data_IF_731727043819
#
_entry.id   IF_731727043819
#
_cell.length_a   1.000
_cell.length_b   1.000
_cell.length_c   1.000
_cell.angle_alpha   90.00
_cell.angle_beta   90.00
_cell.angle_gamma   90.00
#
_symmetry.space_group_name_H-M   'P 1'
#
loop_
_entity.id
_entity.type
_entity.pdbx_description
1 polymer ?
#
# COMPACT_ATOMS: atom_id res chain seq x y z
N UNK A 1 3.25 -20.46 20.82
CA UNK A 1 2.78 -20.26 19.79
C UNK A 1 3.89 -19.27 18.60
N UNK A 2 4.32 -19.27 17.58
CA UNK A 2 5.17 -19.05 16.86
C UNK A 2 5.02 -17.39 16.48
N UNK A 3 6.51 -16.47 16.66
CA UNK A 3 6.05 -14.91 16.71
C UNK A 3 6.34 -14.37 15.34
N UNK A 4 5.18 -13.80 14.40
CA UNK A 4 5.21 -13.62 13.17
C UNK A 4 4.62 -14.33 11.90
N UNK A 5 3.75 -14.85 11.82
CA UNK A 5 3.06 -15.52 10.69
C UNK A 5 2.60 -14.18 9.51
N UNK A 6 3.10 -14.70 8.24
CA UNK A 6 2.79 -13.91 6.84
C UNK A 6 1.34 -14.73 6.34
N UNK A 7 0.37 -14.71 6.20
CA UNK A 7 -0.74 -14.97 5.64
C UNK A 7 -0.55 -14.25 4.06
N UNK A 8 -0.89 -14.72 3.08
CA UNK A 8 -0.65 -14.42 1.32
C UNK A 8 -1.75 -15.14 0.90
N UNK A 9 -2.80 -14.61 0.90
CA UNK A 9 -4.06 -14.61 -0.03
C UNK A 9 -3.83 -14.80 -1.46
N UNK A 10 -3.76 -15.59 -2.19
CA UNK A 10 -3.31 -15.07 -3.66
C UNK A 10 -4.85 -15.55 -4.75
N UNK A 11 -5.44 -14.70 -4.99
CA UNK A 11 -6.80 -14.50 -5.86
C UNK A 11 -6.36 -14.13 -6.86
N UNK A 12 -7.56 -14.34 -8.20
CA UNK A 12 -6.60 -13.83 -9.45
C UNK A 12 -7.14 -12.61 -9.85
N UNK A 13 -5.74 -11.37 -10.15
CA UNK A 13 -5.07 -9.83 -10.25
C UNK A 13 -5.06 -9.29 -8.74
N UNK A 14 -4.79 -10.22 -7.66
CA UNK A 14 -4.56 -9.81 -6.49
C UNK A 14 -4.40 -10.53 -5.54
N UNK A 15 -3.35 -9.81 -5.05
CA UNK A 15 -2.53 -10.86 -3.83
C UNK A 15 -2.85 -9.89 -2.61
N UNK A 16 -3.41 -10.81 -1.49
CA UNK A 16 -3.82 -9.62 -0.09
C UNK A 16 -2.52 -10.36 1.14
N UNK A 17 -1.82 -9.83 1.56
CA UNK A 17 -0.81 -9.58 2.75
C UNK A 17 -1.12 -9.75 4.12
N UNK A 18 -1.10 -10.50 4.81
CA UNK A 18 -1.48 -10.03 5.99
C UNK A 18 -0.47 -10.72 7.25
N UNK A 19 0.89 -9.78 7.77
CA UNK A 19 1.58 -10.10 8.56
C UNK A 19 0.76 -10.10 10.30
N UNK A 20 0.74 -11.31 10.71
CA UNK A 20 0.16 -11.30 12.59
C UNK A 20 1.38 -11.89 13.41
N UNK A 21 1.34 -11.10 14.48
CA UNK A 21 2.01 -11.48 15.68
C UNK A 21 0.87 -11.68 16.84
N UNK A 22 0.91 -12.99 17.32
CA UNK A 22 -0.19 -13.73 17.99
C UNK A 22 -1.45 -13.89 16.99
N UNK A 23 -2.78 -13.43 17.51
CA UNK A 23 -3.49 -13.09 17.60
C UNK A 23 -3.92 -11.36 16.25
N UNK A 24 -2.72 -11.08 16.16
CA UNK A 24 -2.78 -9.23 15.86
C UNK A 24 -2.28 -9.11 14.79
N UNK A 25 -3.24 -8.26 13.77
CA UNK A 25 -3.16 -7.75 12.59
C UNK A 25 -1.28 -6.78 12.74
N UNK A 26 -0.47 -7.00 12.17
CA UNK A 26 0.54 -5.48 12.26
C UNK A 26 0.95 -5.33 11.20
N UNK A 27 0.94 -5.72 10.11
CA UNK A 27 1.21 -5.37 8.83
C UNK A 27 -0.33 -5.80 7.57
N UNK A 28 -0.53 -4.66 6.64
CA UNK A 28 -1.34 -4.96 5.56
C UNK A 28 -1.21 -4.95 4.17
N UNK A 29 -1.29 -5.28 3.37
CA UNK A 29 -0.80 -5.31 1.97
C UNK A 29 -0.94 -5.72 1.31
N UNK A 30 -1.49 -4.74 -0.01
CA UNK A 30 -2.44 -5.37 -1.08
C UNK A 30 -1.41 -4.86 -2.59
N UNK A 31 -1.27 -6.36 -3.48
CA UNK A 31 -0.45 -6.23 -4.28
C UNK A 31 -1.00 -6.29 -5.61
N UNK A 32 -1.30 -6.13 -6.55
CA UNK A 32 -2.28 -6.45 -7.81
C UNK A 32 -0.83 -6.52 -9.09
N UNK A 33 -0.59 -7.68 -9.53
CA UNK A 33 0.74 -7.79 -10.57
C UNK A 33 0.20 -6.99 -11.69
N UNK A 34 -0.90 -6.43 -11.94
CA UNK A 34 -0.79 -6.17 -13.45
C UNK A 34 -0.84 -4.62 -13.26
N UNK A 35 -0.71 -4.12 -12.05
CA UNK A 35 -0.43 -2.80 -11.83
C UNK A 35 0.79 -2.34 -11.12
N UNK A 36 2.02 -2.94 -10.75
CA UNK A 36 3.03 -2.95 -10.35
C UNK A 36 3.36 -1.40 -9.77
N UNK A 37 3.79 -1.75 -8.60
CA UNK A 37 4.45 -0.25 -8.18
C UNK A 37 5.89 0.53 -8.69
N UNK A 38 6.80 -0.65 -9.26
CA UNK A 38 8.04 -0.44 -9.56
C UNK A 38 8.80 0.19 -8.67
N UNK A 39 9.14 0.41 -7.80
CA UNK A 39 9.76 0.78 -6.67
C UNK A 39 10.98 0.10 -6.40
N UNK A 40 11.97 0.33 -6.59
CA UNK A 40 13.59 -0.62 -6.97
C UNK A 40 13.78 -1.01 -7.97
N UNK A 41 13.00 -1.20 -9.19
CA UNK A 41 12.81 -1.31 -10.43
C UNK A 41 13.98 -0.70 -11.02
N UNK A 42 14.98 -1.36 -11.30
CA UNK A 42 16.35 -0.73 -12.71
C UNK A 42 15.54 -0.95 -14.19
N UNK A 43 15.65 0.56 -15.22
CA UNK A 43 15.34 1.21 -16.05
C UNK A 43 16.03 1.64 -16.93
N UNK A 44 16.50 1.41 -18.62
CA UNK A 44 17.23 1.90 -19.09
C UNK A 44 16.22 3.13 -20.13
N UNK A 45 15.99 4.35 -19.26
CA UNK A 45 14.71 4.72 -19.65
C UNK A 45 14.98 6.20 -20.82
N UNK A 46 13.85 6.78 -21.51
CA UNK A 46 14.68 8.01 -22.34
C UNK A 46 14.11 9.11 -21.38
N UNK A 47 14.47 10.40 -22.01
CA UNK A 47 14.31 11.59 -21.27
C UNK A 47 13.33 12.39 -22.29
N UNK A 48 11.73 12.18 -21.74
CA UNK A 48 11.01 12.93 -23.03
C UNK A 48 11.26 14.24 -22.70
N UNK A 49 11.10 14.48 -21.78
CA UNK A 49 11.57 16.54 -21.65
C UNK A 49 12.21 16.67 -20.40
N UNK A 50 12.66 17.89 -20.54
CA UNK A 50 13.50 18.64 -19.51
C UNK A 50 12.88 19.77 -19.19
N UNK A 51 12.49 19.79 -17.79
CA UNK A 51 11.33 20.90 -16.91
C UNK A 51 12.45 21.38 -15.82
N UNK A 52 13.30 22.85 -16.18
CA UNK A 52 14.04 23.42 -15.13
C UNK A 52 13.33 24.18 -14.21
N UNK A 53 12.52 24.56 -14.23
CA UNK A 53 11.23 25.09 -13.45
C UNK A 53 10.71 24.30 -12.41
N UNK A 54 10.88 23.09 -13.13
CA UNK A 54 10.44 21.36 -11.68
C UNK A 54 11.68 21.39 -11.24
N UNK A 55 13.23 21.89 -11.65
CA UNK A 55 14.30 21.22 -11.32
C UNK A 55 14.03 19.61 -11.69
N UNK A 56 13.86 19.36 -13.02
CA UNK A 56 13.70 18.25 -13.44
C UNK A 56 13.56 17.48 -14.85
N UNK A 57 13.69 15.84 -14.78
CA UNK A 57 12.88 15.70 -15.90
C UNK A 57 12.10 14.87 -16.03
N UNK A 58 11.32 14.91 -17.08
CA UNK A 58 10.22 13.56 -17.30
C UNK A 58 10.66 12.30 -17.99
N UNK A 59 10.54 10.82 -17.22
CA UNK A 59 11.63 10.27 -18.51
C UNK A 59 10.18 9.19 -18.68
N UNK A 60 10.50 8.39 -20.04
CA UNK A 60 9.58 7.11 -20.58
C UNK A 60 10.82 6.28 -19.97
N UNK A 61 9.69 5.11 -18.84
CA UNK A 61 10.37 3.73 -18.41
C UNK A 61 9.72 2.65 -19.31
N UNK A 62 8.59 2.61 -20.02
CA UNK A 62 8.28 1.79 -20.99
C UNK A 62 6.61 2.37 -21.18
N UNK A 63 6.19 1.99 -22.04
CA UNK A 63 4.68 2.10 -22.55
C UNK A 63 3.67 2.47 -21.70
N UNK A 64 3.15 3.49 -21.81
CA UNK A 64 2.37 3.95 -20.11
C UNK A 64 2.92 4.56 -19.12
N UNK A 65 4.16 4.35 -18.88
CA UNK A 65 4.95 4.08 -17.70
C UNK A 65 5.85 5.42 -17.67
N UNK A 66 5.48 6.34 -16.83
CA UNK A 66 6.59 7.37 -16.88
C UNK A 66 6.83 7.70 -15.28
N UNK A 67 7.90 8.56 -15.35
CA UNK A 67 8.72 9.06 -13.99
C UNK A 67 9.15 10.65 -14.37
N UNK A 68 9.57 11.08 -13.06
CA UNK A 68 10.30 12.56 -13.08
C UNK A 68 11.68 11.81 -12.16
N UNK A 69 12.81 12.82 -12.77
CA UNK A 69 14.04 12.60 -12.10
C UNK A 69 14.02 13.96 -11.79
N UNK A 70 14.20 14.11 -10.45
CA UNK A 70 15.15 15.45 -10.02
C UNK A 70 16.21 15.81 -9.98
N UNK A 71 16.70 17.09 -10.33
CA UNK A 71 18.01 17.35 -10.58
C UNK A 71 19.06 16.75 -9.22
N UNK A 72 18.80 16.94 -8.02
CA UNK A 72 19.24 16.18 -6.92
C UNK A 72 19.94 15.06 -7.06
N UNK A 73 18.81 13.91 -8.19
CA UNK A 73 19.09 12.55 -8.14
C UNK A 73 19.76 12.42 -9.82
N UNK A 74 19.83 13.42 -10.51
CA UNK A 74 20.30 13.13 -12.12
C UNK A 74 21.85 13.35 -12.08
N UNK A 75 22.68 13.25 -11.36
CA UNK A 75 23.78 13.09 -11.29
C UNK A 75 24.70 12.08 -10.26
N UNK A 76 25.11 11.13 -10.93
CA UNK A 76 25.36 10.10 -10.53
C UNK A 76 26.91 9.98 -9.53
N UNK A 77 27.51 10.75 -9.77
CA UNK A 77 28.87 10.96 -9.31
C UNK A 77 28.91 12.08 -8.40
N UNK A 78 27.49 12.84 -8.14
CA UNK A 78 27.23 14.06 -7.07
C UNK A 78 27.75 13.17 -5.78
N UNK A 79 28.67 14.14 -4.95
CA UNK A 79 29.05 13.71 -3.31
C UNK A 79 27.78 14.30 -2.70
N UNK A 80 27.21 13.15 -1.53
CA UNK A 80 26.05 13.29 -0.71
C UNK A 80 26.58 14.82 -0.08
N UNK A 81 24.94 15.53 0.23
CA UNK A 81 25.17 16.98 0.62
C UNK A 81 25.98 17.62 -0.29
N UNK A 82 26.16 18.13 -1.62
CA UNK A 82 27.16 18.64 -2.49
C UNK A 82 25.52 19.53 -3.03
N UNK A 83 25.49 20.84 -3.61
CA UNK A 83 24.55 21.15 -3.84
C UNK A 83 24.00 20.68 -5.50
N UNK A 84 23.06 20.43 -5.92
CA UNK A 84 22.89 20.36 -7.21
C UNK A 84 23.17 21.06 -8.52
N UNK A 85 23.38 20.53 -9.36
CA UNK A 85 23.62 21.66 -11.03
C UNK A 85 22.08 21.78 -11.09
N UNK A 86 21.82 22.98 -11.83
CA UNK A 86 20.39 22.72 -13.04
C UNK A 86 20.52 21.47 -13.83
N UNK A 87 19.23 21.19 -13.67
CA UNK A 87 18.85 19.66 -14.75
C UNK A 87 19.55 19.61 -15.90
N UNK A 88 19.13 20.74 -16.72
CA UNK A 88 19.46 21.38 -18.30
C UNK A 88 21.03 21.41 -18.34
N UNK A 89 21.73 20.79 -17.48
CA UNK A 89 23.42 20.29 -17.70
C UNK A 89 23.61 19.41 -17.34
N UNK A 90 22.30 18.55 -16.79
CA UNK A 90 22.37 17.01 -16.36
C UNK A 90 22.43 16.07 -17.33
N UNK A 91 20.84 16.61 -17.91
CA UNK A 91 20.94 15.47 -18.93
C UNK A 91 19.66 16.52 -20.02
N UNK A 92 19.68 16.15 -21.37
CA UNK A 92 18.68 16.46 -22.28
C UNK A 92 17.49 15.89 -23.66
N UNK A 93 16.74 16.09 -23.69
CA UNK A 93 15.54 15.42 -24.29
C UNK A 93 16.22 14.39 -25.31
N UNK A 94 15.54 13.24 -25.31
CA UNK A 94 15.91 12.07 -26.06
C UNK A 94 16.97 11.00 -25.75
N UNK A 95 17.98 11.86 -24.78
CA UNK A 95 19.15 11.03 -23.74
C UNK A 95 18.02 10.17 -23.31
N UNK A 96 19.50 8.70 -23.27
CA UNK A 96 19.15 7.00 -22.94
C UNK A 96 19.56 7.22 -21.53
N UNK A 97 19.31 7.18 -20.42
CA UNK A 97 19.57 6.99 -18.95
C UNK A 97 18.87 6.06 -17.88
N UNK A 98 20.23 5.82 -17.23
CA UNK A 98 20.03 4.19 -16.51
C UNK A 98 19.10 4.70 -14.88
N UNK A 99 18.15 4.34 -14.84
CA UNK A 99 17.24 4.97 -13.36
C UNK A 99 16.80 3.92 -12.79
N UNK A 100 16.71 4.29 -11.47
CA UNK A 100 16.21 3.17 -10.48
C UNK A 100 15.07 4.27 -9.87
N UNK A 101 13.74 3.53 -9.80
CA UNK A 101 12.37 4.35 -9.27
C UNK A 101 12.46 3.75 -7.69
N UNK A 102 11.99 5.13 -7.06
CA UNK A 102 12.50 5.24 -5.39
C UNK A 102 11.23 6.09 -5.20
N UNK A 103 10.43 6.17 -5.71
CA UNK A 103 9.04 5.83 -5.23
C UNK A 103 7.75 5.88 -6.64
N UNK A 104 7.10 5.21 -5.77
CA UNK A 104 5.76 4.62 -6.93
C UNK A 104 4.97 6.08 -7.32
N UNK A 105 4.34 5.61 -8.64
CA UNK A 105 3.33 6.69 -8.80
C UNK A 105 1.88 6.61 -8.06
N UNK A 106 1.80 7.94 -7.12
CA UNK A 106 1.26 8.82 -6.24
C UNK A 106 0.33 9.83 -6.40
N UNK A 107 -0.83 10.02 -5.70
CA UNK A 107 -1.83 10.75 -5.58
C UNK A 107 -2.13 11.75 -6.88
N UNK A 108 -1.82 11.10 -7.99
CA UNK A 108 -1.97 11.36 -9.62
C UNK A 108 -0.71 12.31 -10.32
N UNK A 109 0.18 12.20 -9.14
CA UNK A 109 1.83 12.07 -9.51
C UNK A 109 2.30 11.05 -10.39
N UNK A 110 3.20 10.82 -11.26
CA UNK A 110 4.14 10.37 -11.62
C UNK A 110 5.23 9.07 -10.55
N UNK A 111 5.93 8.17 -11.02
CA UNK A 111 6.82 7.81 -10.03
C UNK A 111 7.74 9.26 -9.70
N UNK A 112 8.75 8.62 -8.94
CA UNK A 112 10.52 9.59 -8.99
C UNK A 112 11.20 8.15 -9.06
N UNK A 113 12.17 8.87 -10.03
CA UNK A 113 13.57 7.78 -10.09
C UNK A 113 14.73 8.77 -9.73
N UNK A 114 15.85 7.75 -9.53
CA UNK A 114 16.93 8.00 -9.14
C UNK A 114 18.46 7.66 -10.33
N UNK A 115 19.38 8.73 -11.01
CA UNK A 115 20.04 8.42 -11.60
C UNK A 115 21.54 7.64 -10.59
N UNK A 116 21.12 7.95 -9.50
CA UNK A 116 22.44 7.69 -8.56
C UNK A 116 22.49 6.33 -7.96
N UNK A 117 22.53 5.45 -9.27
CA UNK A 117 22.97 4.00 -9.08
C UNK A 117 24.32 3.12 -9.07
N UNK A 118 24.45 2.46 -8.77
CA UNK A 118 25.81 1.67 -9.02
C UNK A 118 26.44 1.70 -10.36
N UNK A 119 27.81 1.54 -10.86
CA UNK A 119 28.13 1.95 -11.95
C UNK A 119 27.74 0.41 -12.83
N UNK A 120 27.90 -0.54 -12.03
CA UNK A 120 27.26 -2.01 -12.81
C UNK A 120 25.80 -2.20 -13.10
N UNK A 121 25.33 -1.15 -12.90
CA UNK A 121 23.45 -1.28 -12.55
C UNK A 121 23.38 -0.48 -14.20
N UNK A 122 24.11 0.73 -14.27
CA UNK A 122 24.43 1.63 -14.94
C UNK A 122 24.65 1.14 -16.40
N UNK A 123 25.69 0.13 -16.36
CA UNK A 123 26.16 -0.76 -17.82
C UNK A 123 25.27 -2.03 -17.83
N UNK A 124 24.81 -2.44 -16.69
CA UNK A 124 23.60 -3.74 -17.72
C UNK A 124 22.19 -2.84 -18.10
N UNK A 125 22.09 -1.44 -17.77
CA UNK A 125 20.72 -1.02 -18.36
C UNK A 125 21.05 -0.52 -19.67
N UNK A 126 22.20 0.06 -19.68
CA UNK A 126 23.30 0.39 -21.30
C UNK A 126 23.32 -0.56 -22.34
N UNK A 127 23.37 -2.12 -21.94
CA UNK A 127 22.82 -2.76 -22.86
C UNK A 127 21.88 -3.46 -23.22
N UNK A 128 20.44 -2.94 -22.73
CA UNK A 128 19.44 -2.45 -23.82
C UNK A 128 18.84 -1.66 -24.25
N UNK A 129 17.97 -1.21 -25.64
CA UNK A 129 17.31 -0.25 -26.15
C UNK A 129 16.28 0.52 -24.99
N UNK A 130 16.64 1.47 -24.74
CA UNK A 130 15.87 2.50 -24.33
C UNK A 130 14.17 3.02 -25.23
N UNK A 131 13.32 2.87 -24.20
CA UNK A 131 12.86 2.48 -23.15
C UNK A 131 12.65 1.02 -22.66
N UNK A 132 13.44 0.47 -21.57
CA UNK A 132 13.54 -1.15 -20.97
C UNK A 132 13.95 -0.97 -19.38
N UNK A 133 12.57 -2.52 -19.02
CA UNK A 133 12.81 -2.88 -17.93
C UNK A 133 13.81 -3.55 -18.03
N UNK A 134 15.19 -3.32 -16.50
CA UNK A 134 16.42 -4.48 -16.53
C UNK A 134 16.03 -5.42 -15.71
N UNK A 135 15.75 -4.42 -14.74
CA UNK A 135 15.37 -5.47 -13.29
C UNK A 135 14.42 -5.30 -13.14
N UNK A 136 13.14 -6.40 -12.14
CA UNK A 136 12.29 -5.54 -11.80
C UNK A 136 12.43 -5.53 -10.19
N UNK A 137 11.96 -4.25 -9.44
CA UNK A 137 11.90 -4.11 -8.41
C UNK A 137 10.99 -5.12 -7.01
N UNK A 138 11.20 -5.24 -5.96
CA UNK A 138 10.61 -5.89 -5.17
C UNK A 138 8.65 -5.96 -5.09
N UNK A 139 8.47 -6.99 -5.40
CA UNK A 139 6.88 -6.63 -5.45
C UNK A 139 6.34 -7.02 -3.26
N UNK A 140 5.38 -6.82 -3.48
CA UNK A 140 4.84 -7.02 -1.84
C UNK A 140 4.94 -8.08 -1.16
N UNK A 141 5.29 -8.72 -1.85
CA UNK A 141 5.54 -10.73 -1.22
C UNK A 141 6.94 -10.77 -0.84
N UNK A 142 7.70 -10.25 -2.00
CA UNK A 142 9.59 -10.49 -1.54
C UNK A 142 9.70 -8.88 -0.53
N UNK A 143 8.69 -7.97 -0.27
CA UNK A 143 9.33 -6.89 0.63
C UNK A 143 8.40 -7.46 2.18
N UNK A 144 7.46 -8.34 2.10
CA UNK A 144 6.89 -9.20 3.32
C UNK A 144 8.37 -10.08 3.53
N UNK A 145 8.85 -10.82 2.84
CA UNK A 145 9.17 -12.11 2.72
C UNK A 145 10.96 -11.56 3.28
N UNK A 146 11.20 -10.27 3.21
CA UNK A 146 12.31 -9.80 3.78
C UNK A 146 12.63 -9.37 5.19
N UNK A 147 11.31 -9.48 5.28
CA UNK A 147 11.32 -9.35 6.91
C UNK A 147 11.61 -10.97 7.95
N UNK A 148 12.09 -11.55 7.03
CA UNK A 148 11.73 -12.73 7.48
C UNK A 148 10.94 -13.59 8.73
N UNK A 149 9.51 -13.47 8.26
CA UNK A 149 8.72 -14.67 8.95
C UNK A 149 9.46 -16.09 9.28
N UNK A 150 8.54 -16.29 10.69
CA UNK A 150 8.86 -17.48 11.17
C UNK A 150 7.69 -18.89 10.16
N UNK A 151 6.82 -18.07 9.89
CA UNK A 151 5.72 -19.27 9.35
C UNK A 151 5.18 -17.88 8.14
N UNK A 152 5.08 -19.04 7.13
CA UNK A 152 4.64 -18.30 6.05
C UNK A 152 3.25 -19.64 4.91
N UNK A 153 2.16 -19.05 5.24
CA UNK A 153 0.98 -19.75 5.11
C UNK A 153 0.62 -18.62 3.53
N UNK A 154 -0.04 -19.37 2.49
CA UNK A 154 -0.69 -19.04 1.49
C UNK A 154 -1.79 -19.54 0.85
N UNK A 155 -2.59 -19.96 0.29
CA UNK A 155 -3.97 -20.78 -0.28
C UNK A 155 -3.74 -21.35 -1.41
N UNK A 156 -2.78 -21.01 -1.90
CA UNK A 156 -2.41 -21.07 -3.44
C UNK A 156 -0.74 -21.98 -3.73
N UNK A 157 -1.28 -23.24 -4.10
CA UNK A 157 -0.02 -24.28 -4.29
C UNK A 157 0.87 -23.62 -5.64
N UNK A 158 0.94 -23.14 -6.33
CA UNK A 158 1.41 -22.27 -7.04
C UNK A 158 2.46 -21.23 -6.65
N UNK A 159 2.15 -20.17 -5.84
CA UNK A 159 2.64 -19.06 -5.18
C UNK A 159 3.50 -19.93 -4.12
N UNK A 160 3.14 -21.13 -3.71
CA UNK A 160 3.85 -21.48 -2.17
C UNK A 160 5.08 -22.19 -3.20
N UNK A 161 5.47 -23.14 -4.38
CA UNK A 161 6.48 -23.38 -4.86
C UNK A 161 7.28 -21.98 -5.49
N UNK A 162 6.50 -21.30 -5.89
CA UNK A 162 7.43 -19.86 -6.37
C UNK A 162 8.02 -19.00 -5.29
N UNK A 163 7.78 -19.17 -4.39
CA UNK A 163 8.05 -18.58 -3.16
C UNK A 163 9.51 -19.65 -2.32
N UNK A 164 9.28 -20.91 -2.51
CA UNK A 164 10.12 -21.63 -1.88
C UNK A 164 11.66 -21.62 -2.87
N UNK A 165 11.17 -21.68 -4.22
CA UNK A 165 11.93 -21.66 -5.39
C UNK A 165 12.72 -20.06 -5.51
N UNK A 166 12.38 -19.19 -5.43
CA UNK A 166 12.80 -17.98 -5.39
C UNK A 166 13.72 -17.64 -3.80
N UNK A 167 13.32 -17.86 -2.63
CA UNK A 167 13.72 -17.64 -1.51
C UNK A 167 13.64 -19.06 -0.77
N UNK A 168 15.03 -19.53 -1.47
CA UNK A 168 15.36 -20.92 -0.61
C UNK A 168 15.66 -21.20 1.14
N UNK A 169 16.03 -20.21 1.53
CA UNK A 169 16.23 -19.89 2.81
C UNK A 169 14.64 -19.63 3.72
N UNK A 170 13.77 -19.16 3.33
CA UNK A 170 12.06 -19.63 3.75
C UNK A 170 11.94 -20.99 3.61
N UNK A 171 12.24 -21.53 2.50
CA UNK A 171 11.75 -22.88 2.01
C UNK A 171 10.94 -23.64 3.37
N UNK A 172 11.09 -24.27 4.34
CA UNK A 172 10.48 -25.14 5.47
C UNK A 172 9.73 -24.39 5.94
N UNK A 173 9.19 -23.14 6.06
CA UNK A 173 8.65 -21.51 6.41
C UNK A 173 7.52 -21.97 5.71
N UNK A 174 7.46 -22.35 4.37
CA UNK A 174 6.47 -22.07 3.24
C UNK A 174 5.60 -23.59 3.90
N UNK A 175 4.27 -23.03 3.90
CA UNK A 175 2.91 -23.95 4.32
C UNK A 175 1.79 -23.72 3.37
N UNK A 176 0.92 -24.29 2.77
CA UNK A 176 -0.21 -24.32 2.24
C UNK A 176 -1.51 -24.48 2.61
N UNK A 177 -2.34 -23.20 2.30
CA UNK A 177 -3.34 -23.89 3.38
C UNK A 177 -4.90 -24.03 1.95
N UNK A 178 -5.63 -25.70 2.34
CA UNK A 178 -6.68 -25.49 1.81
C UNK A 178 -7.85 -25.20 1.84
N UNK A 179 -8.35 -24.47 3.04
CA UNK A 179 -9.48 -23.20 3.92
C UNK A 179 -8.51 -22.09 3.30
N UNK A 180 -9.54 -21.01 3.53
CA UNK A 180 -9.41 -19.44 3.40
C UNK A 180 -8.31 -19.15 4.93
N UNK A 181 -7.37 -18.30 4.05
CA UNK A 181 -6.87 -18.16 5.33
C UNK A 181 -6.96 -16.98 6.24
N UNK A 182 -8.08 -16.23 5.79
CA UNK A 182 -8.75 -14.92 6.27
C UNK A 182 -10.17 -15.70 7.14
N UNK A 183 -9.97 -15.59 8.07
CA UNK A 183 -11.31 -16.10 9.04
C UNK A 183 -11.78 -14.83 9.23
N UNK A 184 -13.18 -14.77 9.51
CA UNK A 184 -14.13 -13.86 9.55
C UNK A 184 -13.71 -12.35 10.16
N UNK A 185 -13.07 -12.60 11.59
CA UNK A 185 -12.23 -11.75 12.18
C UNK A 185 -11.17 -10.77 11.76
N UNK A 186 -10.41 -11.27 10.98
CA UNK A 186 -9.36 -10.92 10.24
C UNK A 186 -9.82 -10.37 9.03
N UNK A 187 -10.98 -10.52 8.29
CA UNK A 187 -11.47 -9.93 7.25
C UNK A 187 -12.12 -8.83 7.46
N UNK A 188 -13.32 -8.98 8.45
CA UNK A 188 -13.76 -7.97 9.26
C UNK A 188 -12.48 -6.59 9.41
N UNK A 189 -11.48 -6.70 10.48
CA UNK A 189 -10.39 -6.07 10.65
C UNK A 189 -10.04 -5.26 9.21
N UNK A 190 -9.88 -6.23 8.25
CA UNK A 190 -9.13 -5.53 7.07
C UNK A 190 -10.21 -4.45 5.99
N UNK A 191 -11.43 -4.81 6.17
CA UNK A 191 -12.40 -4.20 6.02
C UNK A 191 -12.36 -2.70 6.28
N UNK A 192 -12.07 -2.82 7.70
CA UNK A 192 -12.46 -1.92 8.63
C UNK A 192 -11.26 -1.06 8.27
N UNK A 193 -9.99 -1.42 7.46
CA UNK A 193 -8.60 -0.36 7.44
C UNK A 193 -8.98 0.55 6.48
N UNK A 194 -10.52 0.67 5.54
CA UNK A 194 -10.34 1.84 4.26
C UNK A 194 -11.81 2.79 5.54
N UNK A 195 -12.35 2.18 6.32
CA UNK A 195 -13.19 3.05 7.06
C UNK A 195 -12.39 4.59 7.64
N UNK A 196 -12.93 5.56 7.56
CA UNK A 196 -11.97 7.12 8.20
C UNK A 196 -11.98 6.72 9.55
N UNK A 197 -12.73 6.11 10.26
CA UNK A 197 -13.28 6.21 11.51
C UNK A 197 -12.57 4.62 12.26
N UNK A 198 -12.09 4.69 13.35
CA UNK A 198 -11.26 3.78 14.07
C UNK A 198 -11.99 3.38 15.63
N UNK A 199 -12.22 2.96 16.38
CA UNK A 199 -12.71 2.70 17.72
C UNK A 199 -11.61 2.50 18.92
N UNK A 200 -11.63 3.31 19.42
CA UNK A 200 -10.56 3.13 20.82
C UNK A 200 -11.71 2.46 21.90
N UNK A 201 -10.59 2.62 22.80
CA UNK A 201 -11.02 1.92 24.25
C UNK A 201 -11.90 3.06 24.55
N UNK A 202 -12.45 2.72 26.01
CA UNK A 202 -13.91 3.62 26.81
C UNK A 202 -14.76 4.44 25.56
N UNK A 203 -15.21 4.27 24.62
CA UNK A 203 -15.91 4.83 23.83
C UNK A 203 -15.67 6.06 23.08
N UNK A 204 -14.15 6.19 22.95
CA UNK A 204 -13.11 7.03 22.32
C UNK A 204 -13.14 6.55 20.86
N UNK A 205 -12.60 7.54 19.45
CA UNK A 205 -12.57 7.33 18.15
C UNK A 205 -11.48 7.92 17.30
N UNK A 206 -10.65 7.33 16.72
CA UNK A 206 -10.25 7.92 15.68
C UNK A 206 -10.60 8.05 14.84
N UNK A 207 -10.48 9.63 14.09
CA UNK A 207 -11.14 9.85 12.44
C UNK A 207 -9.86 10.78 11.82
N UNK A 208 -9.45 9.65 11.07
CA UNK A 208 -8.47 9.80 9.66
C UNK A 208 -8.99 10.41 8.32
N UNK A 209 -8.45 11.56 8.28
CA UNK A 209 -9.05 12.62 6.91
C UNK A 209 -7.74 12.37 6.29
N UNK A 210 -7.53 11.70 5.16
CA UNK A 210 -7.23 12.27 4.09
C UNK A 210 -7.20 13.38 2.77
N UNK A 211 -5.81 13.98 2.92
CA UNK A 211 -5.93 15.43 2.24
C UNK A 211 -5.00 15.00 1.12
N UNK A 212 -4.75 16.23 0.07
CA UNK A 212 -3.92 15.69 -0.72
C UNK A 212 -1.89 15.80 -0.32
N UNK A 213 -2.30 17.02 0.75
CA UNK A 213 -1.17 17.38 1.37
C UNK A 213 -0.40 17.07 2.97
N UNK A 214 -1.31 16.48 3.58
CA UNK A 214 -1.32 15.96 5.09
C UNK A 214 -2.60 15.04 5.41
N UNK A 215 -2.15 13.89 6.01
CA UNK A 215 -3.24 13.05 6.89
C UNK A 215 -3.09 13.85 7.98
N UNK A 216 -4.33 13.96 8.74
CA UNK A 216 -4.69 14.60 9.35
C UNK A 216 -5.68 13.35 10.55
N UNK A 217 -5.48 13.47 11.75
CA UNK A 217 -6.06 12.15 12.64
C UNK A 217 -6.78 13.01 13.76
N UNK A 218 -7.87 13.26 14.11
CA UNK A 218 -8.44 13.47 15.35
C UNK A 218 -8.64 12.65 16.06
N UNK A 219 -8.47 13.07 17.25
CA UNK A 219 -9.13 12.06 18.25
C UNK A 219 -10.27 12.85 19.37
N UNK A 220 -11.39 12.16 19.26
CA UNK A 220 -12.29 11.86 20.44
C UNK A 220 -12.15 10.97 21.35
N UNK A 221 -12.35 11.47 22.38
CA UNK A 221 -12.34 10.85 23.80
C UNK A 221 -13.72 10.85 24.09
N UNK A 222 -14.24 9.24 24.61
CA UNK A 222 -15.48 8.81 24.81
C UNK A 222 -15.62 9.37 26.54
N UNK A 223 -17.10 9.31 27.03
CA UNK A 223 -17.56 10.04 28.69
C UNK A 223 -16.23 9.23 29.93
N UNK A 224 -16.11 10.49 30.28
CA UNK A 224 -15.55 9.88 31.66
C UNK A 224 -16.10 9.14 32.73
N UNK A 225 -14.92 8.33 33.18
CA UNK A 225 -15.65 7.48 34.23
C UNK A 225 -15.96 7.58 35.71
N UNK A 226 -15.87 8.70 35.92
CA UNK A 226 -15.54 8.74 37.14
C UNK A 226 -14.42 8.65 37.79
N UNK A 227 -13.48 9.37 37.24
CA UNK A 227 -12.21 9.60 37.94
C UNK A 227 -11.40 10.91 37.38
N UNK A 228 -10.30 11.41 37.72
CA UNK A 228 -9.87 12.68 37.29
C UNK A 228 -9.46 12.72 35.59
N UNK A 229 -10.71 13.55 34.93
CA UNK A 229 -10.84 14.17 34.26
C UNK A 229 -9.52 14.41 33.02
N UNK A 230 -8.46 14.55 34.41
CA UNK A 230 -7.09 14.99 33.29
C UNK A 230 -6.38 13.45 33.60
N UNK A 231 -6.66 12.83 33.82
CA UNK A 231 -5.70 11.57 33.58
C UNK A 231 -6.45 10.58 33.05
N UNK A 232 -7.72 10.53 32.96
CA UNK A 232 -8.45 9.48 31.93
C UNK A 232 -8.44 10.43 30.74
N UNK A 233 -8.52 11.30 30.48
CA UNK A 233 -7.93 12.60 29.12
C UNK A 233 -6.57 11.44 28.42
N UNK A 234 -5.01 11.88 29.86
CA UNK A 234 -4.28 11.38 29.52
C UNK A 234 -3.81 10.06 28.96
N UNK A 235 -4.61 9.19 29.42
CA UNK A 235 -4.68 8.02 28.85
C UNK A 235 -5.30 7.33 28.02
N UNK A 236 -6.65 8.11 27.31
CA UNK A 236 -6.95 8.08 26.34
C UNK A 236 -6.23 8.60 25.26
N UNK A 237 -5.35 9.54 25.29
CA UNK A 237 -4.21 10.13 24.59
C UNK A 237 -3.53 8.78 24.06
N UNK A 238 -2.88 8.14 25.41
CA UNK A 238 -1.96 7.56 24.63
C UNK A 238 -2.52 5.83 23.87
N UNK A 239 -3.83 5.88 24.51
CA UNK A 239 -4.63 4.48 23.33
C UNK A 239 -4.39 4.89 22.02
N UNK A 240 -4.68 6.38 21.90
CA UNK A 240 -4.93 7.16 20.87
C UNK A 240 -3.65 7.04 19.80
N UNK A 241 -2.78 7.26 20.75
CA UNK A 241 -1.25 6.85 19.77
C UNK A 241 -0.85 5.82 19.58
N UNK A 242 -0.91 4.88 20.41
CA UNK A 242 -0.86 3.31 19.85
C UNK A 242 -1.52 3.13 18.88
N UNK A 243 -2.55 3.34 18.94
CA UNK A 243 -4.00 3.10 17.65
C UNK A 243 -3.57 3.48 16.75
N UNK A 244 -3.18 4.85 16.48
CA UNK A 244 -2.52 6.03 15.28
C UNK A 244 -1.67 5.35 15.07
N UNK A 245 -0.42 5.08 16.02
CA UNK A 245 0.69 4.25 14.96
C UNK A 245 0.23 3.33 14.36
N UNK A 246 -0.48 2.04 14.83
CA UNK A 246 -0.91 0.89 14.21
C UNK A 246 -1.67 1.31 12.31
N UNK A 247 -2.30 2.55 12.83
CA UNK A 247 -3.38 2.33 11.53
C UNK A 247 -2.47 3.01 10.45
N UNK A 248 -1.20 4.13 10.99
CA UNK A 248 -0.44 4.26 10.12
C UNK A 248 0.21 3.48 9.28
N UNK A 249 0.61 2.25 10.00
CA UNK A 249 1.29 0.94 9.37
C UNK A 249 0.57 0.20 8.86
N UNK A 250 -0.71 0.45 9.26
CA UNK A 250 -1.74 -1.12 8.62
C UNK A 250 -2.43 -0.35 7.43
N UNK A 251 -2.56 1.17 7.09
CA UNK A 251 -2.74 1.74 5.99
C UNK A 251 -1.59 2.30 4.77
N UNK A 252 -0.24 1.82 5.65
CA UNK A 252 0.72 2.06 4.83
C UNK A 252 0.57 3.92 4.69
N UNK A 253 -0.03 4.56 5.24
CA UNK A 253 -0.17 6.28 4.97
C UNK A 253 1.48 6.94 5.46
N UNK A 254 1.34 7.81 4.76
CA UNK A 254 2.85 8.07 4.45
C UNK A 254 2.40 9.94 3.99
N UNK A 255 3.74 10.94 4.19
CA UNK A 255 3.81 12.14 4.13
C UNK A 255 4.03 12.63 5.28
N UNK A 256 3.27 14.30 5.52
CA UNK A 256 2.91 14.45 6.71
C UNK A 256 1.78 14.12 7.22
N UNK A 257 2.04 13.61 9.04
CA UNK A 257 0.84 13.54 9.18
C UNK A 257 0.54 14.33 10.33
N UNK A 258 -0.14 14.13 10.88
CA UNK A 258 -0.47 15.28 12.02
C UNK A 258 -1.72 14.86 13.20
N UNK A 259 -1.62 14.40 14.24
CA UNK A 259 -2.28 13.83 15.16
C UNK A 259 -2.98 15.23 16.13
N UNK A 260 -4.23 15.00 15.99
CA UNK A 260 -4.59 16.29 16.68
C UNK A 260 -5.20 15.58 18.39
N UNK A 261 -4.82 16.08 19.32
CA UNK A 261 -4.92 14.91 20.57
C UNK A 261 -5.91 15.95 21.56
N UNK A 262 -6.85 14.80 21.88
CA UNK A 262 -7.68 15.57 22.62
C UNK A 262 -6.86 16.41 24.14
N UNK A 263 -7.54 17.70 23.92
CA UNK A 263 -7.07 18.50 25.26
C UNK A 263 -5.66 18.96 25.37
N UNK A 264 -4.86 19.51 24.63
CA UNK A 264 -3.09 20.15 25.15
C UNK A 264 -2.80 19.46 26.58
N UNK A 265 -2.01 18.79 27.15
CA UNK A 265 -1.17 19.01 28.07
C UNK A 265 -1.10 19.75 28.49
N UNK A 266 -0.88 20.65 29.88
CA UNK A 266 -0.34 21.72 30.13
C UNK A 266 1.22 21.21 30.59
N UNK A 267 1.87 21.91 30.48
CA UNK A 267 3.62 22.21 30.49
C UNK A 267 4.19 21.84 29.72
N UNK A 268 5.77 22.00 29.68
CA UNK A 268 6.47 21.45 29.09
C UNK A 268 6.66 19.66 29.47
N UNK A 269 6.49 19.13 30.39
CA UNK A 269 7.18 17.53 30.96
C UNK A 269 6.05 16.72 29.92
N UNK A 270 4.77 16.99 30.41
CA UNK A 270 3.89 16.78 30.24
C UNK A 270 3.48 16.22 28.29
N UNK A 271 4.02 17.48 27.75
CA UNK A 271 4.02 17.06 26.02
C UNK A 271 5.30 16.37 25.43
N UNK A 272 6.58 16.35 26.61
CA UNK A 272 7.66 15.57 26.50
C UNK A 272 7.10 14.19 26.75
N UNK A 273 6.59 13.89 27.77
CA UNK A 273 6.26 12.46 27.80
C UNK A 273 5.30 12.01 26.82
N UNK A 274 4.40 13.03 25.92
CA UNK A 274 3.54 12.08 24.97
C UNK A 274 4.31 11.96 23.73
N UNK A 275 5.33 13.04 23.39
CA UNK A 275 6.48 12.89 22.62
C UNK A 275 7.28 11.47 22.62
N UNK A 276 7.78 11.22 23.71
CA UNK A 276 8.28 10.12 24.22
C UNK A 276 7.53 8.99 23.83
N UNK A 277 6.25 8.78 24.04
CA UNK A 277 5.19 7.45 23.48
C UNK A 277 5.00 7.79 22.20
N UNK A 278 4.87 8.44 21.66
CA UNK A 278 4.87 8.72 20.51
C UNK A 278 5.42 7.90 19.47
N UNK A 279 6.82 8.70 20.03
CA UNK A 279 8.24 7.90 19.19
C UNK A 279 8.20 6.40 19.62
N UNK A 280 8.18 5.84 21.02
CA UNK A 280 8.04 4.50 21.02
C UNK A 280 7.14 3.94 20.63
N UNK A 281 5.67 4.39 20.11
CA UNK A 281 4.58 3.91 19.38
C UNK A 281 4.74 3.52 18.24
N UNK A 282 5.41 4.91 17.12
CA UNK A 282 5.76 4.50 15.84
C UNK A 282 7.50 3.60 15.65
N UNK A 283 8.24 3.84 16.56
CA UNK A 283 8.72 3.04 16.29
C UNK A 283 8.93 1.32 16.35
N UNK A 284 7.47 0.81 17.09
CA UNK A 284 7.08 -0.29 17.24
C UNK A 284 6.47 -0.59 15.89
N UNK A 285 5.46 0.53 15.19
CA UNK A 285 4.37 0.17 14.36
C UNK A 285 5.17 0.84 12.96
N UNK A 286 6.28 1.94 13.04
CA UNK A 286 6.06 2.08 11.46
C UNK A 286 7.60 2.93 12.16
N UNK A 287 8.30 1.91 11.97
CA UNK A 287 10.01 2.52 12.49
C UNK A 287 10.56 3.86 11.33
N UNK A 288 9.84 3.81 9.82
CA UNK A 288 10.08 4.57 9.30
C UNK A 288 9.39 6.48 9.53
N UNK A 289 8.69 6.67 10.32
CA UNK A 289 8.36 6.94 10.35
C UNK A 289 9.33 8.37 12.03
N UNK A 290 9.28 9.20 11.56
CA UNK A 290 9.64 10.49 12.28
C UNK A 290 8.75 11.59 13.16
N UNK A 291 8.88 11.34 14.51
CA UNK A 291 8.00 12.04 15.39
C UNK A 291 9.22 13.70 15.58
N UNK A 292 8.30 14.65 14.72
CA UNK A 292 8.72 15.90 14.66
C UNK A 292 8.71 16.68 16.52
N UNK A 293 7.88 16.51 16.82
CA UNK A 293 7.03 17.44 18.27
C UNK A 293 6.11 17.86 17.95
N UNK A 294 5.42 18.68 18.97
CA UNK A 294 4.34 19.47 18.41
C UNK A 294 4.42 20.71 18.23
N UNK A 295 3.72 21.29 17.62
CA UNK A 295 3.38 22.54 16.29
C UNK A 295 3.04 23.36 17.33
N UNK A 296 3.19 24.87 16.72
CA UNK A 296 2.28 25.93 17.46
C UNK A 296 1.19 25.95 18.18
N UNK A 297 0.33 24.90 17.07
CA UNK A 297 -0.87 25.18 17.20
C UNK A 297 -1.43 23.74 18.10
N UNK A 298 -0.36 23.19 18.58
CA UNK A 298 -0.93 21.97 19.70
C UNK A 298 -0.86 20.31 18.48
N UNK A 299 -0.17 20.31 17.49
CA UNK A 299 -0.53 18.91 16.96
C UNK A 299 0.02 18.30 16.86
N UNK A 300 0.69 17.21 17.04
CA UNK A 300 1.68 16.09 17.23
C UNK A 300 1.95 15.82 15.55
N UNK A 301 3.18 16.36 15.23
CA UNK A 301 3.86 16.42 13.96
C UNK A 301 4.36 14.92 13.78
N UNK A 302 4.06 14.47 12.49
CA UNK A 302 4.74 12.95 11.97
C UNK A 302 5.29 13.37 10.70
N UNK A 303 6.37 12.68 10.55
CA UNK A 303 6.69 12.63 8.92
C UNK A 303 6.93 11.23 8.63
N UNK A 304 6.17 10.43 7.40
CA UNK A 304 6.60 9.40 7.44
C UNK A 304 7.07 9.26 5.61
N UNK A 305 8.67 8.39 5.02
CA UNK A 305 8.68 8.79 3.95
C UNK A 305 7.39 8.22 2.87
N UNK A 306 6.89 8.40 1.41
CA UNK A 306 6.47 8.18 0.79
C UNK A 306 7.02 7.69 -0.30
N UNK A 307 7.08 6.42 -0.48
CA UNK A 307 8.14 5.38 -1.14
C UNK A 307 6.59 4.56 -1.54
N UNK A 308 5.56 3.87 -1.41
CA UNK A 308 4.55 2.90 -1.83
C UNK A 308 3.36 4.08 -1.54
N UNK A 309 2.13 3.84 -2.21
CA UNK A 309 0.62 4.35 -2.19
C UNK A 309 -0.14 3.85 -1.09
N UNK A 310 -1.00 4.74 -0.29
CA UNK A 310 -1.23 3.96 0.70
C UNK A 310 -2.33 3.12 0.42
N UNK A 311 -2.78 2.48 1.69
CA UNK A 311 -3.83 1.49 1.18
C UNK A 311 -5.27 1.86 0.87
N UNK A 312 -5.74 2.82 1.01
CA UNK A 312 -6.37 4.03 0.85
C UNK A 312 -6.63 3.65 -0.82
N UNK A 313 -4.93 4.56 -1.34
CA UNK A 313 -4.87 4.79 -2.68
C UNK A 313 -5.17 3.39 -3.71
N UNK A 314 -4.48 2.48 -2.77
CA UNK A 314 -4.55 0.97 -3.60
C UNK A 314 -5.64 0.83 -4.28
N UNK A 315 -6.72 0.55 -2.58
CA UNK A 315 -8.32 0.07 -2.88
C UNK A 315 -8.95 0.95 -3.64
N UNK A 316 -8.93 2.02 -3.49
CA UNK A 316 -9.56 3.89 -3.65
C UNK A 316 -9.43 4.15 -4.88
N UNK A 317 -10.31 5.18 -5.35
CA UNK A 317 -10.16 5.91 -6.16
C UNK A 317 -9.40 7.39 -6.16
N UNK A 318 -8.46 8.09 -6.62
CA UNK A 318 -8.08 8.85 -7.00
C UNK A 318 -8.91 10.61 -6.24
N UNK A 319 -10.18 10.25 -6.42
CA UNK A 319 -11.49 11.19 -5.48
C UNK A 319 -11.24 11.35 -4.41
N UNK A 320 -11.31 12.39 -3.99
CA UNK A 320 -11.90 12.62 -2.57
C UNK A 320 -12.37 12.33 -1.39
N UNK A 321 -12.12 10.87 -0.48
CA UNK A 321 -13.32 10.33 0.24
C UNK A 321 -12.76 8.77 -0.18
N UNK A 322 -12.45 7.80 1.09
CA UNK A 322 -12.34 6.30 0.57
C UNK A 322 -13.22 5.84 -0.29
N UNK A 323 -13.78 6.12 -1.06
CA UNK A 323 -14.51 4.94 -2.20
C UNK A 323 -13.62 4.03 -2.95
N UNK A 324 -14.29 2.97 -2.80
CA UNK A 324 -13.33 2.29 -3.44
C UNK A 324 -13.38 1.54 -4.80
N UNK A 325 -12.55 1.69 -5.65
CA UNK A 325 -12.12 1.92 -7.07
C UNK A 325 -13.15 0.83 -7.70
N UNK A 326 -13.99 0.72 -8.47
CA UNK A 326 -14.55 -0.19 -9.50
C UNK A 326 -13.64 -1.57 -10.07
N UNK A 327 -12.32 -1.23 -9.87
CA UNK A 327 -11.45 -2.68 -9.93
C UNK A 327 -11.42 -3.12 -8.68
N UNK A 328 -11.52 -2.87 -7.09
CA UNK A 328 -11.59 -3.39 -5.95
C UNK A 328 -12.61 -3.89 -6.32
N UNK A 329 -13.83 -3.35 -6.68
CA UNK A 329 -15.03 -3.86 -6.64
C UNK A 329 -15.27 -5.15 -7.83
N UNK A 330 -15.00 -5.01 -8.75
CA UNK A 330 -14.26 -6.52 -9.66
C UNK A 330 -13.57 -7.42 -9.03
N UNK A 331 -12.45 -7.06 -8.28
CA UNK A 331 -11.73 -8.05 -7.52
C UNK A 331 -11.94 -9.04 -6.48
N UNK A 332 -12.76 -8.22 -5.79
CA UNK A 332 -14.06 -8.95 -4.71
C UNK A 332 -15.01 -9.72 -5.44
N UNK A 333 -15.63 -9.29 -6.17
CA UNK A 333 -16.34 -10.03 -7.28
C UNK A 333 -15.86 -12.02 -7.46
N UNK A 334 -14.58 -11.36 -7.93
CA UNK A 334 -13.46 -12.53 -8.38
C UNK A 334 -13.47 -13.04 -6.99
N UNK A 335 -13.13 -13.09 -6.11
CA UNK A 335 -12.84 -13.70 -5.22
C UNK A 335 -14.08 -14.31 -4.41
N UNK A 336 -15.39 -13.48 -4.39
CA UNK A 336 -16.82 -14.05 -4.47
C UNK A 336 -17.24 -15.36 -5.37
N UNK A 337 -16.70 -15.23 -6.53
CA UNK A 337 -16.96 -16.27 -7.69
C UNK A 337 -16.42 -17.51 -7.10
N UNK A 338 -14.65 -17.70 -6.75
CA UNK A 338 -14.15 -18.64 -6.38
C UNK A 338 -15.01 -19.18 -5.48
N UNK A 339 -15.39 -18.54 -4.44
CA UNK A 339 -16.01 -19.11 -2.94
C UNK A 339 -17.56 -19.60 -3.38
N UNK A 340 -18.31 -19.06 -4.62
CA UNK A 340 -19.36 -19.68 -4.94
C UNK A 340 -18.89 -20.92 -5.76
N UNK A 341 -18.08 -21.30 -6.26
CA UNK A 341 -17.73 -22.42 -7.12
C UNK A 341 -16.92 -23.36 -6.21
N UNK A 342 -16.82 -23.35 -4.76
CA UNK A 342 -16.64 -24.39 -4.26
C UNK A 342 -17.58 -25.39 -3.57
N UNK A 343 -19.14 -24.69 -4.24
CA UNK A 343 -20.11 -25.60 -4.04
C UNK A 343 -20.97 -26.07 -5.30
N UNK A 344 -20.93 -27.78 -5.28
CA UNK A 344 -21.16 -28.71 -6.07
C UNK A 344 -22.05 -28.50 -7.27
N UNK A 345 -21.29 -28.09 -8.86
CA UNK A 345 -22.55 -27.80 -9.75
C UNK A 345 -22.42 -26.37 -9.90
N UNK A 346 -22.13 -25.35 -9.05
CA UNK A 346 -22.39 -23.67 -8.74
C UNK A 346 -21.73 -23.42 -10.34
N UNK A 347 -22.37 -23.09 -10.82
CA UNK A 347 -21.74 -21.81 -12.34
C UNK A 347 -21.89 -20.39 -11.85
N UNK A 348 -20.59 -20.04 -11.43
CA UNK A 348 -20.66 -18.45 -11.21
C UNK A 348 -21.20 -17.96 -12.24
N UNK A 349 -21.90 -16.13 -11.98
CA UNK A 349 -21.81 -15.37 -13.36
C UNK A 349 -22.06 -14.04 -12.40
N UNK A 350 -20.85 -13.30 -12.79
CA UNK A 350 -20.90 -11.66 -12.09
C UNK A 350 -22.18 -10.52 -13.13
N UNK A 351 -22.96 -10.30 -12.02
CA UNK A 351 -24.26 -9.22 -12.57
C UNK A 351 -23.50 -7.77 -11.75
N UNK A 352 -23.39 -6.59 -12.15
CA UNK A 352 -22.39 -5.47 -11.69
C UNK A 352 -22.69 -4.13 -12.77
N UNK A 353 -22.70 -3.16 -12.36
CA UNK A 353 -22.99 -1.95 -12.65
C UNK A 353 -21.69 -1.66 -13.59
N UNK A 354 -21.97 -1.00 -14.93
CA UNK A 354 -20.83 -1.05 -15.83
C UNK A 354 -19.57 -0.70 -15.42
N UNK A 355 -19.65 0.49 -14.65
CA UNK A 355 -17.89 0.70 -14.12
C UNK A 355 -16.74 -0.67 -13.72
N UNK A 356 -18.03 -1.60 -12.86
CA UNK A 356 -17.06 -2.75 -12.22
C UNK A 356 -16.98 -3.43 -13.38
N UNK A 357 -18.24 -3.95 -14.44
CA UNK A 357 -17.71 -4.47 -15.55
C UNK A 357 -16.37 -4.00 -16.22
N UNK A 358 -16.74 -3.30 -16.76
CA UNK A 358 -15.39 -2.29 -17.86
C UNK A 358 -13.72 -2.78 -17.03
N UNK A 359 -14.12 -2.61 -15.04
CA UNK A 359 -12.71 -2.63 -14.42
C UNK A 359 -12.80 -3.98 -14.81
N UNK A 360 -13.36 -4.96 -14.28
CA UNK A 360 -13.63 -6.75 -15.11
C UNK A 360 -12.45 -6.67 -16.24
N UNK A 361 -12.87 -6.32 -17.43
CA UNK A 361 -12.90 -6.42 -18.65
C UNK A 361 -11.54 -6.06 -19.17
N UNK A 362 -11.24 -4.69 -18.03
CA UNK A 362 -9.67 -4.39 -18.69
C UNK A 362 -8.77 -5.66 -17.85
N UNK A 363 -8.65 -6.26 -16.80
CA UNK A 363 -7.85 -7.40 -16.28
C UNK A 363 -8.08 -8.56 -16.62
N UNK A 364 -7.88 -8.64 -18.15
CA UNK A 364 -7.71 -9.62 -19.34
C UNK A 364 -6.62 -11.10 -18.42
N UNK A 365 -5.62 -10.50 -17.99
CA UNK A 365 -4.46 -11.65 -17.26
C UNK A 365 -5.58 -11.90 -15.73
N UNK A 366 -6.06 -11.28 -15.31
CA UNK A 366 -6.58 -11.75 -13.67
C UNK A 366 -8.06 -12.35 -14.44
N UNK A 367 -8.62 -12.29 -15.20
CA UNK A 367 -10.09 -12.99 -16.17
C UNK A 367 -9.38 -13.94 -16.58
N UNK A 368 -8.38 -14.81 -17.58
CA UNK A 368 -8.02 -15.79 -17.34
C UNK A 368 -7.59 -16.84 -16.67
N UNK A 369 -6.69 -16.43 -15.53
CA UNK A 369 -6.40 -16.69 -14.21
C UNK A 369 -7.96 -17.72 -13.44
N UNK A 370 -8.89 -16.50 -13.68
CA UNK A 370 -9.97 -17.28 -12.68
C UNK A 370 -10.79 -17.91 -13.76
N UNK A 371 -10.72 -17.98 -15.25
CA UNK A 371 -11.26 -18.59 -15.92
C UNK A 371 -10.90 -20.12 -15.70
N UNK A 372 -9.22 -20.31 -15.32
CA UNK A 372 -8.44 -21.68 -15.08
C UNK A 372 -8.98 -22.43 -13.83
N UNK A 373 -9.20 -21.17 -13.15
CA UNK A 373 -9.58 -21.56 -11.74
C UNK A 373 -11.06 -22.30 -11.62
N UNK A 374 -11.86 -21.67 -12.02
CA UNK A 374 -13.60 -21.88 -12.42
C UNK A 374 -13.67 -23.27 -12.91
N UNK A 375 -12.48 -23.34 -14.18
CA UNK A 375 -12.70 -24.40 -15.28
C UNK A 375 -13.61 -24.16 -16.60
N UNK A 376 -14.06 -22.46 -16.40
CA UNK A 376 -14.75 -21.80 -17.01
C UNK A 376 -14.76 -20.45 -17.07
N UNK A 377 -14.76 -19.85 -18.27
CA UNK A 377 -15.02 -17.95 -18.45
C UNK A 377 -16.11 -17.50 -17.26
N UNK A 378 -15.82 -17.10 -16.78
CA UNK A 378 -16.97 -16.16 -15.58
C UNK A 378 -17.87 -15.16 -16.89
N UNK A 379 -19.14 -15.22 -16.66
CA UNK A 379 -20.02 -14.38 -17.35
C UNK A 379 -19.85 -13.17 -16.53
N UNK A 380 -19.72 -11.85 -17.57
CA UNK A 380 -20.07 -10.60 -17.07
C UNK A 380 -21.11 -10.29 -17.83
N UNK A 381 -22.06 -10.08 -16.75
CA UNK A 381 -23.19 -9.42 -17.47
C UNK A 381 -23.63 -7.87 -16.65
N UNK A 382 -23.75 -6.93 -17.49
CA UNK A 382 -23.76 -5.90 -16.77
C UNK A 382 -25.19 -5.37 -16.79
N UNK A 383 -25.22 -4.15 -15.54
CA UNK A 383 -26.94 -4.36 -15.38
C UNK A 383 -26.69 -2.64 -14.87
N UNK A 384 -27.24 -1.95 -15.82
CA UNK A 384 -26.98 0.00 -16.00
C UNK A 384 -28.05 0.34 -14.73
N UNK A 385 -29.22 -0.46 -14.26
CA UNK A 385 -29.72 0.20 -13.26
C UNK A 385 -29.13 0.26 -11.66
N UNK A 386 -27.81 -0.48 -11.64
CA UNK A 386 -27.50 -0.66 -10.06
C UNK A 386 -26.63 0.65 -9.81
N UNK A 387 -26.22 0.79 -8.73
CA UNK A 387 -25.58 1.90 -7.97
C UNK A 387 -23.96 1.57 -9.00
N UNK A 388 -23.04 2.77 -9.03
CA UNK A 388 -21.66 2.60 -9.69
C UNK A 388 -20.82 1.55 -9.34
N UNK A 389 -21.16 1.01 -8.29
CA UNK A 389 -20.46 0.34 -7.27
C UNK A 389 -21.15 -1.18 -6.55
N UNK A 390 -22.09 -1.02 -7.00
CA UNK A 390 -22.87 -2.25 -6.93
C UNK A 390 -22.53 -3.72 -7.90
N UNK A 391 -22.22 -4.71 -6.96
CA UNK A 391 -21.86 -5.61 -7.91
C UNK A 391 -22.90 -7.58 -7.10
N UNK A 392 -22.89 -8.21 -7.60
CA UNK A 392 -23.29 -9.49 -6.66
C UNK A 392 -23.16 -10.82 -7.92
N UNK A 393 -22.58 -11.94 -7.56
CA UNK A 393 -22.34 -13.12 -7.91
C UNK A 393 -23.51 -14.09 -7.45
N UNK A 394 -24.08 -14.62 -8.50
CA UNK A 394 -25.40 -15.65 -8.56
C UNK A 394 -24.80 -16.90 -9.19
N UNK A 395 -25.62 -17.78 -8.75
CA UNK A 395 -25.18 -19.12 -9.51
C UNK A 395 -26.22 -19.31 -10.95
N UNK A 396 -25.33 -19.45 -11.86
CA UNK A 396 -26.18 -19.33 -13.35
C UNK A 396 -27.53 -20.63 -13.55
N UNK A 397 -27.88 -20.94 -12.47
CA UNK A 397 -28.94 -22.29 -12.29
C UNK A 397 -30.06 -21.32 -11.73
N UNK A 398 -29.88 -20.48 -11.20
CA UNK A 398 -30.86 -19.51 -10.15
C UNK A 398 -32.00 -18.63 -10.85
#
# INVERSE_FOLDING_TARGET
MADGWLLISASPGEHRLARLRGNRLVAYMVERPGHPSFVGALFHARVVSVAPGLAGAFLALAPGVDAFLPAEEADPDRPDGSPSRPIGALVHTGQAIAVRVTRAAMDGKGARATARIPPADRARAASLPPPALVEAGPDAIARALATSPEVIVTDDPDLAASIRHRFPALHDRVRTSSTPLFEDALEEEIEALVAPEVRLPRGGRLRISLTPAVTAIDVDTGPTGGGSARAEREAANRAAIAEAARQVALRSLCGPIVLDLAGLPGGRGARSALIAEATKAFAAWASDASVLGFSRLGLLEIVRPRVHPPLPEVLGTAAEGTVLSPLTHALAAFRAALRLARQPGAVPRLVAAPSVIAAARAETGALATLAVRLGHPLALIEESSLPPEAWRVEDSRR
#
